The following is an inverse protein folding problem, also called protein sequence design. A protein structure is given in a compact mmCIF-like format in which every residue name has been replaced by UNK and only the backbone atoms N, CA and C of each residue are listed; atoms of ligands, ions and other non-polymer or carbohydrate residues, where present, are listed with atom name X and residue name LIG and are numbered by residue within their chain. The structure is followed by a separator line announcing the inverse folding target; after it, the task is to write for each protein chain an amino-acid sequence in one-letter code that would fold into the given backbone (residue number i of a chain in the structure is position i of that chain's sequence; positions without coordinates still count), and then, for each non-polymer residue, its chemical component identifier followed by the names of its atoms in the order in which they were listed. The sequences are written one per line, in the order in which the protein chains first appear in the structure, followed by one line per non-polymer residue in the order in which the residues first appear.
data_IF_209612771714
#
_entry.id   IF_209612771714
#
_cell.length_a   1.000
_cell.length_b   1.000
_cell.length_c   1.000
_cell.angle_alpha   90.00
_cell.angle_beta   90.00
_cell.angle_gamma   90.00
#
_symmetry.space_group_name_H-M   'P 1'
#
loop_
_entity.id
_entity.type
_entity.pdbx_description
1 polymer ?
#
# COMPACT_ATOMS: atom_id res chain seq x y z
N UNK A 1 19.41 17.56 36.31
CA UNK A 1 19.78 17.33 34.64
C UNK A 1 19.11 15.92 34.87
N UNK A 2 17.85 15.87 34.36
CA UNK A 2 16.96 14.97 33.83
C UNK A 2 17.12 14.82 32.26
N UNK A 3 17.43 14.10 31.81
CA UNK A 3 17.64 13.75 30.24
C UNK A 3 16.04 13.66 29.24
N UNK A 4 15.82 14.54 28.49
CA UNK A 4 14.82 14.76 28.02
C UNK A 4 14.86 13.96 26.69
N UNK A 5 14.23 12.50 27.21
CA UNK A 5 13.90 10.99 26.04
C UNK A 5 13.18 11.78 24.83
N UNK A 6 13.83 11.99 24.08
CA UNK A 6 13.22 12.54 22.51
C UNK A 6 12.64 11.46 22.28
N UNK A 7 11.24 11.72 22.64
CA UNK A 7 10.07 10.97 21.52
C UNK A 7 10.81 10.82 20.02
N UNK A 8 11.53 9.66 19.83
CA UNK A 8 11.05 9.75 18.12
C UNK A 8 10.22 9.76 17.34
N UNK A 9 10.38 10.99 16.56
CA UNK A 9 9.36 11.39 15.53
C UNK A 9 9.40 10.05 14.69
N UNK A 10 8.36 9.46 14.91
CA UNK A 10 7.82 8.42 13.88
C UNK A 10 7.34 9.07 12.49
N UNK A 11 8.95 9.29 12.15
CA UNK A 11 8.86 9.81 10.50
C UNK A 11 8.93 8.90 9.82
N UNK A 12 7.81 8.92 8.89
CA UNK A 12 7.97 7.51 7.63
C UNK A 12 9.09 7.62 7.08
N UNK A 13 9.59 6.61 6.58
CA UNK A 13 11.13 6.61 6.26
C UNK A 13 10.83 6.98 4.84
N UNK A 14 9.31 7.43 4.13
CA UNK A 14 9.30 7.97 2.70
C UNK A 14 8.53 8.97 2.92
N UNK A 15 8.36 10.20 2.33
CA UNK A 15 7.18 10.99 2.11
C UNK A 15 5.86 10.52 1.36
N UNK A 16 4.96 11.13 1.55
CA UNK A 16 3.97 11.08 0.25
C UNK A 16 4.38 11.59 -0.98
N UNK A 17 5.02 12.84 -1.29
CA UNK A 17 5.66 13.88 -2.33
C UNK A 17 6.79 12.79 -2.85
N UNK A 18 7.24 11.93 -2.18
CA UNK A 18 8.60 11.05 -3.06
C UNK A 18 7.75 10.29 -3.36
N UNK A 19 6.81 9.30 -2.67
CA UNK A 19 6.65 8.26 -3.96
C UNK A 19 5.11 8.98 -4.92
N UNK A 20 4.52 9.88 -5.30
CA UNK A 20 4.47 10.92 -5.88
C UNK A 20 5.21 10.94 -7.46
N UNK A 21 6.15 11.45 -6.83
CA UNK A 21 7.25 11.54 -8.02
C UNK A 21 7.59 10.51 -8.64
N UNK A 22 7.76 9.55 -7.84
CA UNK A 22 7.75 7.86 -8.21
C UNK A 22 6.80 7.60 -9.43
N UNK A 23 5.92 7.42 -8.98
CA UNK A 23 4.69 7.10 -9.47
C UNK A 23 4.56 7.70 -10.49
N UNK A 24 4.66 9.32 -11.19
CA UNK A 24 4.55 10.10 -11.93
C UNK A 24 2.98 10.49 -11.99
N UNK A 25 2.59 10.64 -10.73
CA UNK A 25 1.26 10.73 -10.42
C UNK A 25 1.30 12.52 -11.02
N UNK A 26 0.64 12.94 -12.06
CA UNK A 26 0.24 14.20 -12.63
C UNK A 26 -1.48 14.63 -11.73
N UNK A 27 -1.67 13.83 -11.64
CA UNK A 27 -3.16 14.12 -11.13
C UNK A 27 -3.54 14.37 -9.72
N UNK A 28 -4.40 14.96 -9.00
CA UNK A 28 -4.40 14.90 -7.07
C UNK A 28 -4.68 13.58 -6.71
N UNK A 29 -3.59 12.19 -6.44
CA UNK A 29 -3.96 11.59 -5.96
C UNK A 29 -4.55 11.32 -4.38
N UNK A 30 -5.29 10.70 -4.09
CA UNK A 30 -6.03 10.47 -2.78
C UNK A 30 -4.40 10.60 -1.46
N UNK A 31 -4.69 11.71 -0.70
CA UNK A 31 -3.36 11.51 -0.04
C UNK A 31 -3.26 10.49 1.34
N UNK A 32 -4.71 10.38 1.50
CA UNK A 32 -4.84 9.16 2.53
C UNK A 32 -4.59 7.91 2.22
N UNK A 33 -5.01 7.65 1.00
CA UNK A 33 -4.78 6.12 -0.02
C UNK A 33 -2.94 5.76 0.29
N UNK A 34 -2.35 6.88 -0.16
CA UNK A 34 -0.61 7.00 -0.31
C UNK A 34 -0.36 6.98 0.89
N UNK A 35 -0.54 7.63 1.93
CA UNK A 35 -0.47 7.38 3.10
C UNK A 35 -0.62 6.04 4.11
N UNK A 36 -1.68 5.37 4.11
CA UNK A 36 -1.47 4.34 4.20
C UNK A 36 -0.99 3.23 3.52
N UNK A 37 -0.40 3.36 2.42
CA UNK A 37 0.66 2.22 1.61
C UNK A 37 1.92 2.27 2.21
N UNK A 38 2.35 3.70 2.38
CA UNK A 38 3.82 3.52 3.05
C UNK A 38 3.56 3.33 4.28
N UNK A 39 2.35 3.16 5.16
CA UNK A 39 2.42 2.71 6.65
C UNK A 39 2.22 1.33 6.24
N UNK A 40 1.45 0.41 5.59
CA UNK A 40 1.75 -0.84 5.19
C UNK A 40 3.08 -1.37 4.79
N UNK A 41 3.54 -0.49 3.97
CA UNK A 41 4.63 -1.13 3.33
C UNK A 41 5.85 -0.85 5.09
N UNK A 42 5.76 -0.09 5.32
CA UNK A 42 6.54 -0.38 6.50
C UNK A 42 6.50 -1.10 7.67
N UNK A 43 5.12 -1.59 7.83
CA UNK A 43 4.80 -2.66 8.92
C UNK A 43 5.38 -3.97 8.03
N UNK A 44 5.59 -4.05 6.97
CA UNK A 44 5.82 -5.29 6.14
C UNK A 44 7.26 -5.57 6.21
N UNK A 45 7.93 -4.43 5.83
CA UNK A 45 9.10 -4.08 6.05
C UNK A 45 9.72 -4.54 7.25
N UNK A 46 9.63 -4.01 7.86
CA UNK A 46 9.93 -4.20 9.48
C UNK A 46 9.82 -5.56 9.73
N UNK A 47 8.24 -5.66 9.57
CA UNK A 47 7.84 -7.77 9.51
C UNK A 47 8.59 -8.56 9.09
N UNK A 48 9.41 -8.08 7.55
CA UNK A 48 10.44 -9.14 7.01
C UNK A 48 11.68 -8.92 7.85
N UNK A 49 12.13 -7.99 8.37
CA UNK A 49 13.36 -7.73 8.47
C UNK A 49 13.62 -7.90 9.98
N UNK A 50 12.49 -8.08 10.41
CA UNK A 50 12.66 -8.25 12.01
C UNK A 50 12.55 -7.60 13.20
N UNK A 51 13.09 -6.52 12.45
CA UNK A 51 13.66 -5.39 13.34
C UNK A 51 13.08 -3.55 12.46
N UNK A 52 12.78 -2.88 13.69
CA UNK A 52 12.48 -1.32 13.31
C UNK A 52 13.46 -0.80 12.08
N UNK A 53 12.53 -0.33 11.65
CA UNK A 53 13.91 0.15 10.33
C UNK A 53 14.57 1.67 11.32
N UNK A 54 15.95 1.75 11.02
CA UNK A 54 16.59 2.72 11.78
C UNK A 54 16.69 4.20 11.39
N UNK A 55 16.72 5.33 12.09
CA UNK A 55 16.73 6.43 11.35
C UNK A 55 18.02 6.96 11.84
N UNK A 56 18.98 7.39 10.68
CA UNK A 56 18.54 7.61 9.40
C UNK A 56 18.45 6.21 8.52
N UNK A 57 17.00 6.55 7.77
CA UNK A 57 16.75 5.26 6.97
C UNK A 57 17.55 4.97 6.19
N UNK A 58 18.39 3.43 6.04
CA UNK A 58 19.23 2.98 5.16
C UNK A 58 18.56 3.44 3.19
N UNK A 59 19.13 3.20 2.54
CA UNK A 59 19.01 3.81 1.24
C UNK A 59 18.04 1.98 0.65
N UNK A 60 18.89 1.18 1.18
CA UNK A 60 17.68 -0.12 0.87
C UNK A 60 16.43 -0.04 1.35
N UNK A 61 16.40 0.27 2.82
CA UNK A 61 15.25 0.03 3.38
C UNK A 61 13.99 1.04 2.95
N UNK A 62 14.26 2.09 2.35
CA UNK A 62 13.60 3.15 2.13
C UNK A 62 13.26 2.55 0.47
N UNK A 63 14.25 2.57 -0.59
CA UNK A 63 14.10 1.63 -1.97
C UNK A 63 12.71 1.06 -1.53
N UNK A 64 12.57 0.28 -0.81
CA UNK A 64 11.93 -1.48 -0.26
C UNK A 64 10.72 -0.97 -0.22
N UNK A 65 10.62 0.22 0.69
CA UNK A 65 8.92 0.65 1.02
C UNK A 65 8.42 1.32 0.12
N UNK A 66 8.81 2.21 -0.88
CA UNK A 66 9.00 2.99 -2.11
C UNK A 66 8.16 1.85 -3.03
N UNK A 67 8.68 0.62 -3.33
CA UNK A 67 8.50 0.05 -4.38
C UNK A 67 7.52 -0.76 -3.90
N UNK A 68 7.52 -1.20 -2.60
CA UNK A 68 6.27 -1.89 -2.31
C UNK A 68 5.14 -0.77 -2.20
N UNK A 69 5.28 0.04 -1.93
CA UNK A 69 3.61 1.32 -1.65
C UNK A 69 3.63 1.31 -3.12
N UNK A 70 3.89 1.24 -4.04
CA UNK A 70 3.82 1.85 -5.46
C UNK A 70 3.51 0.59 -6.32
N UNK A 71 3.62 -0.27 -5.78
CA UNK A 71 3.65 -1.89 -6.26
C UNK A 71 2.08 -2.11 -6.36
N UNK A 72 1.52 -1.63 -5.09
CA UNK A 72 0.33 -1.98 -4.13
C UNK A 72 -0.64 -1.10 -4.39
N UNK A 73 -0.13 0.29 -4.55
CA UNK A 73 -1.47 1.50 -5.90
C UNK A 73 -1.75 0.71 -7.00
N UNK A 74 -0.49 0.69 -7.58
CA UNK A 74 -0.97 0.16 -9.14
C UNK A 74 -1.91 -1.08 -9.12
N UNK A 75 -1.47 -2.50 -8.04
CA UNK A 75 -2.59 -2.89 -8.29
C UNK A 75 -3.96 -2.80 -7.56
N UNK A 76 -4.32 -1.74 -6.76
CA UNK A 76 -5.00 -1.58 -6.67
C UNK A 76 -6.04 -0.73 -7.71
N UNK A 77 -5.51 0.19 -8.57
CA UNK A 77 -5.75 0.76 -9.66
C UNK A 77 -6.27 0.18 -10.65
N UNK A 78 -5.10 -1.13 -11.18
CA UNK A 78 -5.68 -2.49 -11.98
C UNK A 78 -6.76 -3.03 -11.57
N UNK A 79 -6.96 -3.18 -9.86
CA UNK A 79 -8.49 -3.76 -9.53
C UNK A 79 -9.33 -2.85 -9.65
N UNK A 80 -9.59 -1.61 -9.65
CA UNK A 80 -10.48 -1.01 -10.35
C UNK A 80 -11.00 -0.11 -11.90
N UNK A 81 -10.11 -1.07 -12.39
CA UNK A 81 -10.19 -1.23 -13.84
C UNK A 81 -11.55 -1.83 -14.71
N UNK A 82 -12.24 -1.28 -15.60
CA UNK A 82 -13.40 -1.48 -16.31
C UNK A 82 -13.12 -3.03 -16.74
N UNK A 83 -12.19 -4.08 -16.17
CA UNK A 83 -11.95 -5.59 -17.03
C UNK A 83 -12.69 -6.92 -16.07
N UNK A 84 -12.18 -6.20 -14.09
CA UNK A 84 -12.40 -6.58 -13.37
C UNK A 84 -13.81 -7.61 -13.24
N UNK A 85 -14.96 -6.57 -13.47
CA UNK A 85 -16.53 -7.20 -13.51
C UNK A 85 -16.64 -8.32 -14.76
N UNK A 86 -15.43 -7.84 -16.01
CA UNK A 86 -15.67 -8.97 -16.67
C UNK A 86 -15.18 -10.03 -16.62
N UNK A 87 -14.00 -10.21 -15.56
CA UNK A 87 -13.31 -11.77 -15.07
C UNK A 87 -14.29 -12.82 -14.25
N UNK A 88 -15.42 -11.77 -13.77
CA UNK A 88 -16.45 -12.70 -13.25
C UNK A 88 -17.44 -13.22 -14.55
N UNK A 89 -16.54 -13.71 -15.42
CA UNK A 89 -17.52 -14.35 -16.53
C UNK A 89 -18.74 -15.22 -16.22
N UNK A 90 -19.53 -15.27 -17.03
CA UNK A 90 -21.16 -15.89 -16.58
C UNK A 90 -20.96 -17.12 -16.33
N UNK A 91 -20.04 -18.00 -16.04
CA UNK A 91 -19.67 -19.49 -15.80
C UNK A 91 -20.17 -19.90 -14.14
N UNK A 92 -20.02 -18.53 -13.21
CA UNK A 92 -20.03 -19.25 -11.79
C UNK A 92 -21.78 -18.21 -11.47
N UNK A 93 -22.25 -17.61 -12.67
CA UNK A 93 -23.84 -17.39 -12.22
C UNK A 93 -24.58 -18.62 -12.59
N UNK A 94 -24.37 -19.67 -12.98
CA UNK A 94 -25.03 -21.10 -13.11
C UNK A 94 -25.03 -21.65 -11.77
N UNK A 95 -24.22 -21.06 -10.63
CA UNK A 95 -23.44 -21.98 -9.44
C UNK A 95 -25.11 -21.49 -8.41
N UNK A 96 -25.42 -20.06 -8.60
CA UNK A 96 -26.11 -19.28 -7.25
C UNK A 96 -27.19 -19.18 -8.73
N UNK A 97 -27.54 -18.79 -9.73
CA UNK A 97 -29.15 -19.51 -10.06
C UNK A 97 -30.01 -20.83 -9.86
N UNK A 98 -29.18 -21.71 -9.61
CA UNK A 98 -29.73 -23.09 -8.71
C UNK A 98 -29.88 -22.91 -7.13
N UNK A 99 -29.45 -22.21 -6.59
CA UNK A 99 -29.73 -22.19 -5.07
C UNK A 99 -30.79 -21.51 -4.60
N UNK A 100 -31.24 -20.25 -6.19
CA UNK A 100 -32.79 -19.96 -5.66
C UNK A 100 -33.92 -20.37 -6.30
N UNK A 101 -33.71 -21.62 -7.20
CA UNK A 101 -35.07 -22.08 -7.80
C UNK A 101 -35.32 -22.72 -6.55
N UNK A 102 -34.79 -23.21 -5.41
CA UNK A 102 -34.99 -24.37 -4.29
C UNK A 102 -35.13 -23.61 -3.08
N UNK A 103 -35.67 -22.43 -2.95
CA UNK A 103 -36.13 -22.27 -2.09
C UNK A 103 -37.79 -22.14 -1.99
#
# INVERSE_FOLDING_TARGET
MRASKKLGATQSAVSVEELKTQLNLDHDPDVALLAFKIDAAEAYVTGFTGAPIPNPCPAASKQAVLTLASYWYEVCEAARGPLQWSRFTLDELSVVQSDLNYA
#
